data_IF_069604250421
#
_entry.id   IF_069604250421
#
_cell.length_a   1.000
_cell.length_b   1.000
_cell.length_c   1.000
_cell.angle_alpha   90.00
_cell.angle_beta   90.00
_cell.angle_gamma   90.00
#
_symmetry.space_group_name_H-M   'P 1'
#
loop_
_entity.id
_entity.type
_entity.pdbx_description
1 polymer ?
#
# COMPACT_ATOMS: atom_id res chain seq x y z
N UNK A 1 2.92 2.81 -3.95
CA UNK A 1 3.71 3.88 -3.56
C UNK A 1 4.22 4.00 -2.40
N UNK A 2 5.17 3.95 -1.93
CA UNK A 2 5.77 4.57 -0.58
C UNK A 2 6.07 5.64 -0.42
N UNK A 3 6.23 6.76 1.20
CA UNK A 3 6.86 8.11 1.30
C UNK A 3 7.57 7.81 2.64
N UNK A 4 8.66 8.14 3.03
CA UNK A 4 8.96 8.44 4.47
C UNK A 4 7.60 9.15 5.33
N UNK A 5 7.81 8.64 6.53
CA UNK A 5 7.07 8.59 7.16
C UNK A 5 6.84 9.85 7.88
N UNK A 6 8.38 10.62 8.32
CA UNK A 6 8.21 11.81 8.26
C UNK A 6 7.90 12.71 6.94
N UNK A 7 7.88 12.82 5.71
CA UNK A 7 7.12 13.48 4.63
C UNK A 7 5.45 13.18 4.49
N UNK A 8 5.04 12.56 5.51
CA UNK A 8 3.76 12.15 5.73
C UNK A 8 3.08 13.39 6.57
N UNK A 9 2.00 14.14 6.37
CA UNK A 9 1.16 14.87 7.55
C UNK A 9 0.16 15.21 7.18
N UNK A 10 -0.89 14.89 8.30
CA UNK A 10 -2.33 14.66 7.88
C UNK A 10 -2.66 16.33 8.16
N UNK A 11 -3.21 16.82 7.31
CA UNK A 11 -3.50 18.16 7.34
C UNK A 11 -4.55 18.44 8.01
N UNK A 12 -5.55 17.82 7.67
CA UNK A 12 -7.13 17.87 8.12
C UNK A 12 -7.90 16.29 8.78
N UNK A 13 -8.69 16.47 9.16
CA UNK A 13 -9.43 14.82 9.50
C UNK A 13 -8.97 14.35 10.55
N UNK A 14 -9.76 12.80 10.85
CA UNK A 14 -9.27 12.30 11.74
C UNK A 14 -9.24 10.62 11.17
N UNK A 15 -8.20 10.13 11.17
CA UNK A 15 -8.20 8.78 10.90
C UNK A 15 -8.36 7.53 11.84
N UNK A 16 -9.10 6.96 11.62
CA UNK A 16 -9.03 5.25 12.22
C UNK A 16 -8.06 4.25 11.98
N UNK A 17 -7.56 3.76 12.68
CA UNK A 17 -6.28 2.90 12.36
C UNK A 17 -6.61 1.21 12.90
N UNK A 18 -6.88 0.77 12.28
CA UNK A 18 -7.16 -0.88 12.46
C UNK A 18 -5.42 -1.58 12.27
N UNK A 19 -5.08 -2.43 13.44
CA UNK A 19 -3.85 -3.24 13.58
C UNK A 19 -4.11 -4.65 13.69
N UNK A 20 -3.42 -5.23 12.50
CA UNK A 20 -3.75 -7.39 12.29
C UNK A 20 -2.46 -7.62 11.94
N UNK A 21 -2.26 -8.56 11.74
CA UNK A 21 -1.19 -9.33 11.41
C UNK A 21 -1.93 -9.91 10.19
N UNK A 22 -0.58 -9.88 9.20
CA UNK A 22 -0.47 -10.61 7.95
C UNK A 22 -1.14 -12.06 7.86
N UNK A 23 -1.81 -12.98 7.28
CA UNK A 23 -2.55 -14.42 7.58
C UNK A 23 -1.23 -14.90 7.00
N UNK A 24 -0.88 -15.11 5.63
CA UNK A 24 0.15 -15.71 5.24
C UNK A 24 1.45 -15.44 5.67
N UNK A 25 2.40 -14.50 6.12
CA UNK A 25 3.47 -13.91 6.78
C UNK A 25 3.65 -13.56 7.69
N UNK A 26 2.32 -13.19 8.99
CA UNK A 26 2.63 -13.39 10.23
C UNK A 26 3.23 -11.73 10.37
N UNK A 27 3.39 -10.87 10.05
CA UNK A 27 3.85 -9.62 10.10
C UNK A 27 3.03 -8.55 10.52
N UNK A 28 3.05 -7.58 11.76
CA UNK A 28 2.45 -6.66 12.42
C UNK A 28 1.81 -5.27 10.93
N UNK A 29 0.48 -5.40 10.50
CA UNK A 29 0.39 -4.11 9.65
C UNK A 29 -0.80 -3.57 10.10
N UNK A 30 -0.56 -2.27 10.12
CA UNK A 30 -1.66 -1.18 10.25
C UNK A 30 -2.50 -0.82 8.80
N UNK A 31 -3.65 -0.44 8.67
CA UNK A 31 -4.59 0.57 7.91
C UNK A 31 -5.37 2.00 8.56
N UNK A 32 -4.87 2.96 8.06
CA UNK A 32 -5.37 3.83 8.65
C UNK A 32 -6.55 4.59 7.32
N UNK A 33 -7.36 4.89 7.73
CA UNK A 33 -8.68 4.91 6.84
C UNK A 33 -9.64 6.23 7.07
N UNK A 34 -10.42 6.44 6.63
CA UNK A 34 -10.77 7.90 6.69
C UNK A 34 -12.33 7.33 7.72
N UNK A 35 -12.49 7.81 8.77
CA UNK A 35 -13.31 7.64 9.90
C UNK A 35 -14.95 7.44 9.44
N UNK A 36 -15.66 8.40 8.55
CA UNK A 36 -16.80 9.11 7.96
C UNK A 36 -16.73 7.90 6.48
N UNK A 37 -16.09 7.88 5.66
CA UNK A 37 -16.19 7.31 4.26
C UNK A 37 -15.95 5.75 4.40
N UNK A 38 -14.41 5.18 5.28
CA UNK A 38 -13.82 4.30 5.24
C UNK A 38 -12.78 4.18 4.31
N UNK A 39 -12.48 5.28 3.18
CA UNK A 39 -11.41 5.30 2.19
C UNK A 39 -10.11 4.94 3.03
N UNK A 40 -9.12 4.59 2.54
CA UNK A 40 -8.12 4.04 3.05
C UNK A 40 -7.00 4.71 2.56
N UNK A 41 -6.39 5.90 3.49
CA UNK A 41 -5.32 7.13 3.08
C UNK A 41 -3.99 5.84 3.47
N UNK A 42 -3.64 5.15 3.93
CA UNK A 42 -2.08 4.82 4.38
C UNK A 42 -2.08 3.25 5.11
N UNK A 43 -0.87 2.93 4.41
CA UNK A 43 -0.92 1.41 5.45
C UNK A 43 0.90 1.32 6.07
N UNK A 44 0.99 1.01 7.22
CA UNK A 44 2.76 0.55 7.84
C UNK A 44 2.48 -0.77 7.78
N UNK A 45 3.74 -1.28 7.44
CA UNK A 45 4.06 -2.41 8.04
C UNK A 45 5.61 -2.94 8.79
N UNK A 46 5.41 -3.61 9.43
CA UNK A 46 6.64 -3.86 10.54
C UNK A 46 8.00 -3.80 9.37
N UNK A 47 7.82 -4.67 8.19
CA UNK A 47 8.98 -4.74 7.71
C UNK A 47 9.89 -3.44 7.20
N UNK A 48 9.03 -2.40 6.90
CA UNK A 48 8.86 -0.82 6.48
C UNK A 48 8.52 0.42 7.34
N UNK A 49 9.29 0.17 8.76
CA UNK A 49 8.57 1.05 9.95
C UNK A 49 8.69 2.69 9.63
N UNK A 50 9.83 2.96 8.90
CA UNK A 50 10.54 4.49 8.19
C UNK A 50 9.55 4.55 7.39
N UNK A 51 8.54 4.05 7.08
CA UNK A 51 7.81 4.12 5.30
C UNK A 51 6.51 4.66 5.71
N UNK A 52 5.25 5.40 4.56
CA UNK A 52 4.22 5.07 4.53
C UNK A 52 3.76 4.60 3.75
N UNK A 53 3.37 2.99 2.93
CA UNK A 53 2.44 2.92 1.85
C UNK A 53 0.83 3.35 1.83
N UNK A 54 1.51 4.43 0.48
CA UNK A 54 0.27 5.04 0.29
C UNK A 54 -0.68 4.44 -0.52
N UNK A 55 -1.66 4.83 -0.63
CA UNK A 55 -3.48 4.06 -0.96
C UNK A 55 -3.51 5.10 -2.41
N UNK A 56 -2.65 4.82 -2.95
CA UNK A 56 -2.89 6.21 -4.79
C UNK A 56 -4.30 6.23 -5.00
N UNK A 57 -4.99 5.47 -4.82
CA UNK A 57 -6.42 5.53 -5.57
C UNK A 57 -6.91 6.54 -4.58
N UNK A 58 -6.71 6.94 -3.88
CA UNK A 58 -7.43 8.09 -3.24
C UNK A 58 -6.62 9.04 -3.53
N UNK A 59 -5.50 9.74 -4.71
CA UNK A 59 -5.18 10.77 -4.91
C UNK A 59 -5.42 11.05 -5.98
N UNK A 60 -5.73 12.94 -6.23
CA UNK A 60 -6.76 13.73 -7.19
C UNK A 60 -5.54 13.65 -7.69
N UNK A 61 -4.52 13.80 -7.71
CA UNK A 61 -3.68 13.98 -8.86
C UNK A 61 -3.43 12.27 -9.99
N UNK A 62 -3.92 12.41 -11.35
CA UNK A 62 -3.95 11.35 -11.74
C UNK A 62 -2.54 10.76 -12.55
N UNK A 63 -1.45 11.69 -12.52
CA UNK A 63 -0.39 11.41 -12.84
C UNK A 63 0.11 10.36 -12.42
N UNK A 64 0.23 9.85 -11.23
CA UNK A 64 0.11 8.66 -9.81
C UNK A 64 -0.15 7.68 -10.28
N UNK A 65 -1.93 7.66 -10.85
CA UNK A 65 -2.24 6.38 -11.16
C UNK A 65 -1.91 5.85 -12.85
N UNK A 66 -1.25 6.83 -13.48
CA UNK A 66 -0.61 6.61 -14.66
C UNK A 66 0.76 6.09 -15.33
N UNK A 67 1.21 6.09 -13.60
CA UNK A 67 2.92 5.24 -13.49
C UNK A 67 2.92 3.68 -13.24
N UNK A 68 3.74 3.23 -14.16
CA UNK A 68 4.04 2.16 -14.32
C UNK A 68 4.75 1.45 -12.67
N UNK A 69 4.00 0.48 -12.08
CA UNK A 69 4.64 0.41 -10.75
C UNK A 69 5.59 -0.43 -11.13
N UNK A 70 6.87 -0.22 -10.08
CA UNK A 70 8.10 -0.76 -9.80
C UNK A 70 8.27 -2.30 -9.68
N UNK A 71 6.94 -2.55 -9.11
CA UNK A 71 7.18 -4.13 -8.60
C UNK A 71 5.56 -4.56 -8.21
N UNK A 72 5.15 -5.65 -8.81
CA UNK A 72 4.24 -6.75 -8.63
C UNK A 72 4.57 -7.48 -7.19
N UNK A 73 3.91 -7.57 -6.26
CA UNK A 73 3.74 -8.37 -5.11
C UNK A 73 2.85 -9.42 -4.94
N UNK A 74 3.27 -11.03 -4.27
CA UNK A 74 1.94 -11.80 -4.47
C UNK A 74 1.74 -12.61 -5.59
N UNK A 75 2.69 -12.54 -6.93
CA UNK A 75 2.82 -13.20 -8.13
C UNK A 75 2.22 -14.53 -8.26
N UNK A 76 2.71 -15.38 -7.28
CA UNK A 76 2.24 -16.31 -7.09
C UNK A 76 0.73 -16.72 -7.20
N UNK A 77 -0.06 -15.57 -6.71
CA UNK A 77 -1.29 -16.10 -6.72
C UNK A 77 -2.22 -15.24 -7.82
N UNK A 78 -0.99 -14.63 -8.74
CA UNK A 78 -1.47 -14.26 -10.02
C UNK A 78 -2.66 -15.52 -10.88
N UNK A 79 -3.61 -14.62 -11.18
CA UNK A 79 -4.63 -15.68 -12.02
C UNK A 79 -3.90 -15.84 -13.14
N UNK A 80 -3.45 -16.97 -14.00
CA UNK A 80 -3.03 -17.49 -14.94
C UNK A 80 -3.73 -16.69 -16.50
N UNK A 81 -4.36 -15.79 -16.51
CA UNK A 81 -4.89 -15.39 -17.77
C UNK A 81 -4.43 -13.86 -16.91
N UNK A 82 -3.66 -13.47 -16.58
CA UNK A 82 -3.60 -12.05 -15.90
C UNK A 82 -1.88 -12.17 -16.60
N UNK A 83 -1.89 -11.04 -17.65
CA UNK A 83 -0.53 -10.88 -17.90
C UNK A 83 0.75 -9.82 -16.76
N UNK A 84 1.96 -10.38 -16.84
CA UNK A 84 2.59 -9.22 -15.91
C UNK A 84 2.66 -7.80 -16.48
N UNK A 85 2.73 -7.01 -15.59
CA UNK A 85 3.12 -5.55 -16.09
C UNK A 85 4.66 -5.43 -16.49
N UNK A 86 4.58 -5.11 -17.69
CA UNK A 86 6.00 -4.89 -18.30
C UNK A 86 6.74 -3.97 -17.72
N UNK A 87 8.14 -4.15 -17.24
CA UNK A 87 9.13 -3.82 -16.83
C UNK A 87 8.90 -3.97 -15.03
N UNK A 88 7.62 -4.02 -14.48
CA UNK A 88 7.76 -4.36 -13.00
C UNK A 88 8.08 -5.17 -12.50
N UNK A 89 8.88 -5.40 -11.85
CA UNK A 89 9.47 -6.60 -10.61
C UNK A 89 8.71 -7.86 -10.52
N UNK A 90 8.42 -9.07 -10.60
CA UNK A 90 7.97 -9.82 -9.87
C UNK A 90 8.05 -10.61 -8.82
N UNK A 91 7.24 -10.09 -7.58
CA UNK A 91 8.09 -11.16 -6.17
C UNK A 91 6.64 -11.51 -5.62
N UNK A 92 7.39 -12.74 -5.69
CA UNK A 92 6.58 -14.02 -4.98
C UNK A 92 5.63 -13.76 -3.65
N UNK A 93 6.48 -12.60 -2.56
CA UNK A 93 5.86 -12.25 -1.27
C UNK A 93 6.10 -10.54 -1.07
N UNK A 94 6.27 -10.52 0.50
CA UNK A 94 6.71 -9.13 0.94
C UNK A 94 7.71 -8.62 0.89
N UNK A 95 8.81 -9.64 1.65
CA UNK A 95 9.85 -9.97 2.24
C UNK A 95 11.08 -10.84 1.45
#
# INVERSE_FOLDING_TARGET
MTVPATAFILNSGTLKTVKTQHMDEGFDFALSFCEDCGSPIYAEAQFLPDKRIIQVGTLDDEEYLQQIPAAELNVNHRLHWIKPVDNAGQREKYV
#
